data_IF_028178787083
#
_entry.id   IF_028178787083
#
_cell.length_a   1.000
_cell.length_b   1.000
_cell.length_c   1.000
_cell.angle_alpha   90.00
_cell.angle_beta   90.00
_cell.angle_gamma   90.00
#
_symmetry.space_group_name_H-M   'P 1'
#
loop_
_entity.id
_entity.type
_entity.pdbx_description
1 polymer ?
#
# COMPACT_ATOMS: atom_id res chain seq x y z
N UNK A 1 -29.31 75.52 -19.63
CA UNK A 1 -28.10 74.12 -20.20
C UNK A 1 -27.62 73.92 -18.90
N UNK A 2 -27.56 72.63 -18.63
CA UNK A 2 -26.91 72.19 -17.58
C UNK A 2 -25.46 72.02 -17.99
N UNK A 3 -24.48 72.24 -16.90
CA UNK A 3 -22.73 72.58 -17.47
C UNK A 3 -22.34 71.03 -17.26
N UNK A 4 -21.62 71.08 -18.74
CA UNK A 4 -20.63 70.39 -18.78
C UNK A 4 -20.00 69.32 -18.70
N UNK A 5 -21.13 68.03 -19.36
CA UNK A 5 -20.06 67.21 -19.97
C UNK A 5 -19.04 67.18 -20.91
N UNK A 6 -17.58 66.91 -20.55
CA UNK A 6 -16.35 67.30 -21.53
C UNK A 6 -16.14 65.83 -22.04
N UNK A 7 -16.29 65.99 -23.57
CA UNK A 7 -16.60 64.64 -24.31
C UNK A 7 -14.96 64.60 -23.95
N UNK A 8 -14.50 62.90 -23.22
CA UNK A 8 -13.59 62.06 -23.01
C UNK A 8 -13.49 61.38 -21.83
N UNK A 9 -14.58 61.90 -20.72
CA UNK A 9 -14.50 61.69 -19.34
C UNK A 9 -14.44 59.93 -19.54
N UNK A 10 -13.62 59.26 -19.16
CA UNK A 10 -14.02 57.81 -18.90
C UNK A 10 -13.99 57.58 -17.48
N UNK A 11 -14.30 56.06 -17.03
CA UNK A 11 -13.96 55.50 -15.49
C UNK A 11 -13.16 54.14 -16.03
N UNK A 12 -12.19 53.69 -15.23
CA UNK A 12 -11.44 52.74 -15.28
C UNK A 12 -11.47 52.45 -13.93
N UNK A 13 -11.96 50.74 -14.01
CA UNK A 13 -12.75 49.57 -12.36
C UNK A 13 -11.19 48.84 -12.82
N UNK A 14 -10.37 48.45 -11.54
CA UNK A 14 -9.54 47.67 -11.94
C UNK A 14 -10.06 46.45 -10.27
N UNK A 15 -9.57 45.61 -9.98
CA UNK A 15 -9.53 44.22 -9.99
C UNK A 15 -7.85 44.56 -9.22
N UNK A 16 -8.26 44.43 -7.62
CA UNK A 16 -6.15 43.84 -7.19
C UNK A 16 -6.62 42.41 -6.29
N UNK A 17 -5.86 41.23 -7.22
CA UNK A 17 -5.58 40.52 -6.22
C UNK A 17 -4.28 40.50 -5.33
N UNK A 18 -4.04 39.66 -4.47
CA UNK A 18 -2.42 39.81 -3.80
C UNK A 18 -1.80 38.53 -4.36
N UNK A 19 -0.87 38.58 -5.32
CA UNK A 19 -0.14 37.84 -6.08
C UNK A 19 0.18 36.46 -5.15
N UNK A 20 0.51 36.99 -3.95
CA UNK A 20 1.20 36.13 -2.69
C UNK A 20 0.35 35.28 -1.90
N UNK A 21 -0.98 35.45 -2.53
CA UNK A 21 -2.09 34.51 -1.98
C UNK A 21 -2.56 33.54 -3.09
N UNK A 22 -2.00 32.29 -2.58
CA UNK A 22 -2.60 30.96 -3.75
C UNK A 22 -3.78 31.24 -3.96
N UNK A 23 -4.85 31.47 -3.10
CA UNK A 23 -5.96 30.98 -3.17
C UNK A 23 -7.24 32.97 -2.83
N UNK A 24 -7.61 33.04 -4.04
CA UNK A 24 -7.98 34.49 -4.09
C UNK A 24 -9.39 34.88 -3.02
N UNK A 25 -9.68 33.59 -2.31
CA UNK A 25 -10.56 33.99 -1.26
C UNK A 25 -10.77 32.63 -0.15
N UNK A 26 -10.45 32.97 1.00
CA UNK A 26 -10.24 32.31 2.17
C UNK A 26 -11.68 31.88 2.93
N UNK A 27 -11.55 30.99 3.69
CA UNK A 27 -13.16 30.06 3.84
C UNK A 27 -13.42 31.26 4.99
N UNK A 28 -13.47 32.09 5.65
CA UNK A 28 -13.39 33.41 6.26
C UNK A 28 -13.19 34.39 5.85
N UNK A 29 -13.52 36.18 5.95
CA UNK A 29 -13.10 37.10 5.99
C UNK A 29 -12.88 37.56 4.37
N UNK A 30 -13.39 37.46 3.53
CA UNK A 30 -12.93 37.70 2.29
C UNK A 30 -13.38 39.10 2.19
N UNK A 31 -12.62 39.97 1.43
CA UNK A 31 -12.69 41.35 1.36
C UNK A 31 -12.68 42.06 -0.16
N UNK A 32 -13.67 42.31 -0.83
CA UNK A 32 -13.32 42.99 -1.97
C UNK A 32 -13.58 43.84 -2.55
N UNK A 33 -12.39 44.94 -2.79
CA UNK A 33 -12.62 46.19 -2.95
C UNK A 33 -12.27 46.42 -4.31
N UNK A 34 -13.35 47.80 -4.95
CA UNK A 34 -13.32 48.45 -6.16
C UNK A 34 -13.10 49.32 -6.22
N UNK A 35 -12.03 49.54 -6.69
CA UNK A 35 -11.42 50.85 -7.11
C UNK A 35 -12.07 51.72 -8.60
N UNK A 36 -12.59 52.90 -8.50
CA UNK A 36 -12.54 53.46 -9.44
C UNK A 36 -12.20 54.76 -9.54
N UNK A 37 -11.18 54.68 -10.62
CA UNK A 37 -11.01 56.11 -10.61
C UNK A 37 -11.00 56.92 -11.96
N UNK A 38 -11.50 58.21 -11.60
CA UNK A 38 -11.60 58.93 -12.98
C UNK A 38 -10.64 59.52 -13.34
N UNK A 39 -10.34 60.35 -14.32
CA UNK A 39 -9.41 60.70 -15.67
C UNK A 39 -9.62 62.28 -15.62
N UNK A 40 -10.90 63.04 -14.74
CA UNK A 40 -11.64 64.33 -15.09
C UNK A 40 -11.96 64.72 -14.02
N UNK A 41 -12.69 66.24 -13.44
CA UNK A 41 -13.71 66.56 -12.85
C UNK A 41 -15.31 66.04 -12.93
N UNK A 42 -15.40 65.15 -11.83
CA UNK A 42 -16.90 65.32 -11.53
C UNK A 42 -17.88 66.06 -10.73
N UNK A 43 -19.01 65.97 -10.75
CA UNK A 43 -20.03 66.07 -9.30
C UNK A 43 -20.54 65.31 -8.70
N UNK A 44 -20.91 64.17 -9.64
CA UNK A 44 -21.52 62.95 -9.09
C UNK A 44 -21.15 61.74 -9.73
N UNK A 45 -21.00 60.26 -9.24
CA UNK A 45 -21.16 59.02 -9.83
C UNK A 45 -22.59 58.41 -9.56
N UNK A 46 -22.57 58.30 -10.42
CA UNK A 46 -24.28 56.93 -10.26
C UNK A 46 -23.75 55.48 -10.35
N UNK A 47 -24.07 54.88 -9.73
CA UNK A 47 -23.97 53.27 -9.77
C UNK A 47 -24.81 52.69 -9.96
N UNK A 48 -25.81 52.39 -10.70
CA UNK A 48 -26.94 51.81 -10.92
C UNK A 48 -27.01 50.03 -10.89
N UNK A 49 -26.36 49.47 -11.12
CA UNK A 49 -26.34 48.31 -11.04
C UNK A 49 -24.68 47.31 -11.00
N UNK A 50 -24.26 47.00 -10.01
CA UNK A 50 -22.93 46.15 -10.00
C UNK A 50 -23.39 44.53 -9.57
N UNK A 51 -23.31 44.27 -10.88
CA UNK A 51 -23.22 42.49 -10.60
C UNK A 51 -21.95 41.97 -10.37
N UNK A 52 -21.66 41.11 -9.49
CA UNK A 52 -20.62 40.28 -9.07
C UNK A 52 -20.65 38.93 -9.40
N UNK A 53 -20.40 38.18 -10.22
CA UNK A 53 -20.41 36.60 -10.58
C UNK A 53 -19.11 35.80 -9.34
N UNK A 54 -19.70 35.27 -8.65
CA UNK A 54 -18.31 34.64 -8.43
C UNK A 54 -18.77 33.43 -8.31
N UNK A 55 -17.60 32.22 -8.58
CA UNK A 55 -17.98 31.18 -8.65
C UNK A 55 -16.89 30.36 -7.57
N UNK A 56 -17.53 29.39 -6.68
CA UNK A 56 -16.76 28.26 -5.77
C UNK A 56 -16.53 27.33 -6.71
N UNK A 57 -15.04 27.10 -6.53
CA UNK A 57 -14.12 26.37 -6.49
C UNK A 57 -13.97 25.34 -5.46
N UNK A 58 -15.32 24.58 -5.59
CA UNK A 58 -15.76 23.45 -4.27
C UNK A 58 -14.61 22.01 -4.90
N UNK A 59 -13.03 22.04 -4.82
CA UNK A 59 -12.62 21.14 -5.15
C UNK A 59 -13.95 19.83 -4.68
N UNK A 60 -14.50 19.30 -5.09
CA UNK A 60 -15.25 17.66 -4.91
C UNK A 60 -14.15 16.92 -4.27
N UNK A 61 -14.51 17.04 -2.91
CA UNK A 61 -13.80 16.04 -2.03
C UNK A 61 -13.75 14.52 -2.39
N UNK A 62 -13.01 14.14 -3.34
CA UNK A 62 -13.04 12.70 -3.32
C UNK A 62 -12.38 11.64 -2.71
N UNK A 63 -12.86 10.64 -2.37
CA UNK A 63 -12.64 9.32 -1.80
C UNK A 63 -11.69 9.05 -2.50
N UNK A 64 -10.31 8.99 -2.42
CA UNK A 64 -9.69 7.41 -3.26
C UNK A 64 -9.09 6.69 -2.51
N UNK A 65 -8.70 5.44 -2.95
CA UNK A 65 -9.05 3.96 -2.72
C UNK A 65 -7.40 3.24 -3.58
N UNK A 66 -7.34 2.35 -2.48
CA UNK A 66 -5.76 1.63 -3.03
C UNK A 66 -6.87 0.32 -4.15
N UNK A 67 -5.95 0.22 -5.46
CA UNK A 67 -6.07 -0.72 -6.29
C UNK A 67 -5.30 -2.61 -5.61
N UNK A 68 -6.21 -3.05 -5.64
CA UNK A 68 -5.82 -4.66 -5.59
C UNK A 68 -5.95 -6.00 -6.57
N UNK A 69 -4.85 -5.89 -7.21
CA UNK A 69 -5.07 -7.39 -8.62
C UNK A 69 -4.86 -8.26 -7.57
N UNK A 70 -5.43 -9.38 -7.57
CA UNK A 70 -5.43 -10.83 -6.93
C UNK A 70 -5.04 -11.96 -7.69
N UNK A 71 -3.50 -12.58 -7.74
CA UNK A 71 -3.44 -14.00 -7.51
C UNK A 71 -3.14 -14.40 -6.34
N UNK A 72 -4.96 -14.62 -5.84
CA UNK A 72 -4.80 -15.28 -4.25
C UNK A 72 -4.58 -16.97 -4.12
N UNK A 73 -4.10 -17.47 -3.46
CA UNK A 73 -4.18 -18.86 -3.37
C UNK A 73 -4.62 -19.22 -1.74
N UNK A 74 -5.87 -19.49 -1.61
CA UNK A 74 -6.50 -20.49 -0.13
C UNK A 74 -7.60 -21.41 -0.44
N UNK A 75 -6.87 -22.32 0.26
CA UNK A 75 -7.26 -23.57 0.52
C UNK A 75 -8.46 -23.60 1.43
N UNK A 76 -9.22 -22.50 1.72
CA UNK A 76 -10.36 -22.45 2.36
C UNK A 76 -11.42 -21.14 2.12
N UNK A 77 -12.52 -20.99 2.79
CA UNK A 77 -13.26 -19.82 2.25
C UNK A 77 -12.37 -18.80 2.68
N UNK A 78 -12.57 -17.89 1.83
CA UNK A 78 -12.34 -16.12 1.68
C UNK A 78 -13.70 -15.51 2.53
N UNK A 79 -13.20 -14.38 3.36
CA UNK A 79 -14.11 -14.01 4.13
C UNK A 79 -14.13 -12.77 3.88
N UNK A 80 -14.29 -11.66 3.12
CA UNK A 80 -14.49 -10.03 3.42
C UNK A 80 -13.26 -9.76 2.52
N UNK A 81 -12.87 -9.62 1.59
CA UNK A 81 -11.95 -9.53 0.35
C UNK A 81 -12.79 -8.26 -0.21
N UNK A 82 -12.16 -6.95 0.26
CA UNK A 82 -12.97 -5.65 -0.53
C UNK A 82 -11.83 -5.28 -1.62
N UNK A 83 -11.59 -4.62 -2.51
CA UNK A 83 -10.50 -3.50 -3.16
C UNK A 83 -11.07 -2.74 -3.81
N UNK A 84 -10.64 -1.28 -3.38
CA UNK A 84 -11.12 0.09 -3.56
C UNK A 84 -10.48 0.00 -4.79
N UNK A 85 -10.50 -0.81 -5.76
CA UNK A 85 -9.85 -0.46 -7.41
C UNK A 85 -10.96 0.77 -8.19
N UNK A 86 -11.89 0.59 -7.43
CA UNK A 86 -12.82 1.30 -8.43
C UNK A 86 -12.85 3.10 -8.19
N UNK A 87 -12.18 3.36 -6.95
CA UNK A 87 -11.50 4.63 -6.34
C UNK A 87 -10.33 5.01 -7.01
N UNK A 88 -9.31 4.54 -8.48
CA UNK A 88 -8.52 5.03 -8.70
C UNK A 88 -8.26 6.28 -8.97
N UNK A 89 -9.97 6.61 -9.84
CA UNK A 89 -9.74 8.25 -10.75
C UNK A 89 -9.90 9.05 -9.06
N UNK A 90 -10.81 8.47 -7.57
CA UNK A 90 -11.26 9.26 -7.06
C UNK A 90 -12.62 9.06 -7.16
N UNK A 91 -13.66 9.09 -5.86
CA UNK A 91 -14.82 8.93 -6.22
C UNK A 91 -15.71 9.87 -5.60
N UNK A 92 -16.73 11.18 -5.50
CA UNK A 92 -17.65 11.89 -5.41
C UNK A 92 -18.60 11.24 -4.27
N UNK A 93 -18.68 9.85 -4.27
CA UNK A 93 -19.29 9.05 -3.67
C UNK A 93 -19.04 8.31 -2.84
N UNK A 94 -19.88 7.87 -1.16
CA UNK A 94 -19.49 6.74 -0.14
C UNK A 94 -19.80 5.76 -0.12
N UNK A 95 -20.87 5.71 -1.74
CA UNK A 95 -21.37 4.72 -1.81
C UNK A 95 -20.50 3.35 -2.52
N UNK A 96 -20.28 2.15 -1.76
CA UNK A 96 -19.51 1.41 -2.89
C UNK A 96 -19.90 0.82 -4.00
N UNK A 97 -21.26 0.42 -4.56
CA UNK A 97 -21.94 0.43 -5.62
C UNK A 97 -21.86 1.78 -6.79
N UNK A 98 -21.40 2.63 -6.20
CA UNK A 98 -21.29 4.13 -7.24
C UNK A 98 -19.67 3.46 -8.18
N UNK A 99 -18.87 3.22 -7.42
CA UNK A 99 -17.46 3.26 -7.43
C UNK A 99 -17.13 1.71 -7.97
N UNK A 100 -17.64 0.72 -7.22
CA UNK A 100 -17.24 -0.54 -7.27
C UNK A 100 -18.10 -1.72 -7.83
N UNK A 101 -18.70 -1.39 -9.43
CA UNK A 101 -19.58 -1.38 -9.94
C UNK A 101 -18.93 -3.00 -11.02
N UNK A 102 -17.52 -2.85 -10.69
CA UNK A 102 -16.91 -4.52 -11.03
C UNK A 102 -16.41 -5.47 -10.90
N UNK A 103 -16.54 -5.55 -9.19
CA UNK A 103 -15.79 -6.16 -8.33
C UNK A 103 -16.70 -7.24 -8.71
N UNK A 104 -15.82 -8.67 -8.18
CA UNK A 104 -16.12 -9.82 -8.38
C UNK A 104 -17.76 -10.45 -7.09
N UNK A 105 -17.68 -9.55 -6.26
CA UNK A 105 -18.89 -8.84 -5.38
C UNK A 105 -19.83 -8.76 -5.82
N UNK A 106 -20.04 -8.27 -6.88
CA UNK A 106 -21.21 -7.52 -7.80
C UNK A 106 -21.84 -8.14 -8.51
N UNK A 107 -21.62 -9.45 -8.73
CA UNK A 107 -21.98 -10.23 -10.00
C UNK A 107 -22.42 -11.54 -9.62
N UNK A 108 -23.90 -12.29 -10.12
CA UNK A 108 -24.15 -13.06 -9.80
C UNK A 108 -23.98 -14.68 -10.38
N UNK A 109 -22.82 -14.32 -11.25
CA UNK A 109 -22.57 -14.79 -12.21
C UNK A 109 -21.11 -15.59 -11.99
N UNK A 110 -20.97 -17.36 -12.30
CA UNK A 110 -19.80 -18.14 -11.64
C UNK A 110 -18.55 -17.87 -11.79
N UNK A 111 -18.11 -16.81 -12.90
CA UNK A 111 -16.85 -16.37 -13.38
C UNK A 111 -15.59 -16.18 -12.46
N UNK A 112 -14.72 -17.20 -12.45
CA UNK A 112 -13.26 -17.59 -11.19
C UNK A 112 -13.64 -18.72 -10.08
N UNK A 113 -14.29 -19.82 -10.55
CA UNK A 113 -14.58 -20.81 -10.08
C UNK A 113 -12.82 -21.47 -9.69
N UNK A 114 -12.30 -21.77 -8.89
CA UNK A 114 -11.06 -22.21 -8.88
C UNK A 114 -11.70 -23.65 -8.14
N UNK A 115 -10.62 -24.54 -8.19
CA UNK A 115 -11.18 -26.12 -7.72
C UNK A 115 -11.61 -25.72 -6.49
N UNK A 116 -13.11 -26.68 -5.85
CA UNK A 116 -13.20 -26.40 -4.59
C UNK A 116 -12.44 -26.79 -3.69
N UNK A 117 -12.28 -25.97 -2.21
CA UNK A 117 -11.26 -26.22 -1.60
C UNK A 117 -11.13 -27.88 -1.02
N UNK A 118 -11.79 -28.23 -1.22
CA UNK A 118 -11.81 -29.73 -0.65
C UNK A 118 -10.57 -30.92 -1.92
N UNK A 119 -10.82 -29.98 -3.29
CA UNK A 119 -9.79 -30.31 -4.29
C UNK A 119 -8.31 -29.78 -4.58
N UNK A 120 -8.65 -28.76 -3.45
CA UNK A 120 -7.24 -28.35 -3.08
C UNK A 120 -6.52 -28.70 -2.33
N UNK A 121 -4.99 -29.34 -2.40
CA UNK A 121 -4.33 -29.48 -1.53
C UNK A 121 -4.27 -28.98 -0.54
N UNK A 122 -3.61 -29.53 0.90
CA UNK A 122 -2.77 -28.93 1.95
C UNK A 122 -1.91 -27.57 1.59
N UNK A 123 -1.64 -26.21 1.91
CA UNK A 123 -0.78 -25.33 2.03
C UNK A 123 0.42 -26.21 2.65
N UNK A 124 1.67 -27.01 1.74
CA UNK A 124 2.46 -26.90 2.40
C UNK A 124 3.15 -26.28 3.94
N UNK A 125 3.80 -27.26 4.88
CA UNK A 125 3.71 -26.72 6.17
C UNK A 125 5.21 -25.73 6.06
N UNK A 126 5.19 -24.97 5.17
CA UNK A 126 6.41 -23.92 4.90
C UNK A 126 7.09 -23.94 6.30
N UNK A 127 6.51 -23.25 7.12
CA UNK A 127 7.11 -22.98 8.81
C UNK A 127 7.63 -24.83 9.69
N UNK A 128 7.20 -25.63 9.49
CA UNK A 128 7.66 -26.71 9.69
C UNK A 128 9.09 -27.53 9.12
N UNK A 129 9.07 -27.31 8.16
CA UNK A 129 10.07 -27.77 6.49
C UNK A 129 11.42 -26.43 7.15
N UNK A 130 10.71 -25.44 7.20
CA UNK A 130 12.26 -24.43 7.61
C UNK A 130 12.46 -24.60 9.10
N UNK A 131 11.71 -25.11 10.34
CA UNK A 131 12.40 -25.38 11.50
C UNK A 131 12.83 -26.55 11.85
N UNK A 132 12.91 -27.39 10.83
CA UNK A 132 13.65 -29.02 11.34
C UNK A 132 14.66 -28.91 11.39
N UNK A 133 15.46 -29.85 12.32
CA UNK A 133 17.20 -29.88 12.63
C UNK A 133 18.14 -30.53 11.47
N UNK A 134 18.72 -29.87 11.29
CA UNK A 134 19.69 -30.18 10.29
C UNK A 134 19.64 -29.71 9.05
N UNK A 135 18.75 -28.63 8.95
CA UNK A 135 18.54 -27.62 7.44
C UNK A 135 19.95 -26.87 7.28
N UNK A 136 20.42 -27.48 6.02
CA UNK A 136 21.88 -26.96 5.47
C UNK A 136 21.28 -25.65 5.19
N UNK A 137 22.35 -24.57 4.69
CA UNK A 137 22.32 -23.41 3.91
C UNK A 137 20.99 -22.15 5.11
N UNK A 138 20.75 -22.26 5.57
CA UNK A 138 20.03 -20.79 6.64
C UNK A 138 20.54 -21.30 8.15
N UNK A 139 20.69 -20.35 8.82
CA UNK A 139 21.10 -19.56 10.41
C UNK A 139 19.89 -19.23 11.25
N UNK A 140 19.17 -20.49 11.53
CA UNK A 140 17.93 -20.49 12.39
C UNK A 140 18.28 -20.16 13.65
N UNK A 141 17.18 -18.95 14.24
CA UNK A 141 17.54 -18.23 15.42
C UNK A 141 15.76 -18.28 15.85
N UNK A 142 16.25 -19.19 16.95
CA UNK A 142 15.25 -19.99 18.00
C UNK A 142 14.79 -18.66 19.16
N UNK A 143 13.97 -18.25 19.17
CA UNK A 143 13.34 -17.10 20.15
C UNK A 143 12.06 -17.64 20.52
N UNK A 144 11.32 -16.60 21.77
CA UNK A 144 10.57 -16.19 22.35
C UNK A 144 9.70 -15.45 21.46
N UNK A 145 8.60 -14.51 22.05
CA UNK A 145 8.22 -13.07 21.79
C UNK A 145 9.63 -12.11 21.20
N UNK A 146 9.55 -11.59 20.01
CA UNK A 146 10.60 -10.72 19.95
C UNK A 146 10.18 -9.72 19.03
N UNK A 147 11.01 -8.56 19.63
CA UNK A 147 11.08 -7.18 18.54
C UNK A 147 12.10 -7.15 17.28
N UNK A 148 12.07 -6.96 16.36
CA UNK A 148 12.72 -6.89 15.19
C UNK A 148 13.22 -5.42 14.68
N UNK A 149 13.84 -4.80 16.03
CA UNK A 149 13.77 -3.47 15.61
C UNK A 149 15.68 -3.21 14.52
N UNK A 150 16.11 -2.20 14.07
CA UNK A 150 17.30 -1.67 13.39
C UNK A 150 18.67 -1.67 14.58
N UNK A 151 18.68 -2.28 15.30
CA UNK A 151 19.44 -2.77 16.52
C UNK A 151 19.62 -4.66 16.25
N UNK A 152 18.31 -4.72 16.04
CA UNK A 152 18.64 -6.59 15.92
C UNK A 152 18.49 -6.68 14.85
N UNK A 153 17.95 -6.20 13.72
CA UNK A 153 18.78 -6.41 12.47
C UNK A 153 20.40 -6.29 12.44
N UNK A 154 21.02 -5.41 12.95
CA UNK A 154 22.43 -5.45 12.89
C UNK A 154 23.14 -6.05 13.52
N UNK A 155 22.55 -6.58 14.80
CA UNK A 155 23.17 -7.63 15.70
C UNK A 155 23.26 -8.96 15.29
N UNK A 156 22.09 -9.36 14.66
CA UNK A 156 22.19 -11.17 14.20
C UNK A 156 22.33 -10.72 12.68
N UNK A 157 22.91 -9.89 11.55
CA UNK A 157 23.21 -9.70 10.56
C UNK A 157 22.11 -10.48 9.19
N UNK A 158 20.96 -10.11 9.87
CA UNK A 158 19.37 -10.89 9.00
C UNK A 158 19.19 -10.60 7.77
N UNK A 159 20.02 -9.32 7.30
CA UNK A 159 20.02 -9.98 6.03
C UNK A 159 21.71 -9.75 4.70
N UNK A 160 22.39 -10.26 5.67
CA UNK A 160 23.70 -10.65 5.19
C UNK A 160 23.99 -12.29 4.72
N UNK A 161 23.08 -12.98 5.27
CA UNK A 161 23.13 -14.73 4.63
C UNK A 161 21.31 -15.00 5.01
N UNK A 162 21.27 -16.10 4.95
CA UNK A 162 19.74 -16.59 4.85
C UNK A 162 19.21 -17.15 6.36
N UNK A 163 18.82 -16.50 6.51
CA UNK A 163 18.48 -16.49 8.15
C UNK A 163 16.65 -16.61 8.53
N UNK A 164 16.58 -17.84 8.91
CA UNK A 164 15.19 -18.14 9.59
C UNK A 164 15.13 -17.86 11.28
N UNK A 165 13.96 -16.88 11.08
CA UNK A 165 13.70 -16.30 12.70
C UNK A 165 12.46 -17.66 13.16
N UNK A 166 12.79 -18.19 14.50
CA UNK A 166 11.69 -19.07 14.63
C UNK A 166 11.49 -18.72 15.83
N UNK A 167 9.95 -17.97 15.84
CA UNK A 167 9.49 -17.33 17.17
C UNK A 167 8.25 -18.43 17.59
N UNK A 168 8.17 -18.81 19.06
CA UNK A 168 7.43 -19.22 19.88
C UNK A 168 6.36 -18.18 19.95
N UNK A 169 6.60 -16.95 20.06
CA UNK A 169 5.50 -15.85 20.48
C UNK A 169 5.57 -14.86 19.32
N UNK A 170 5.08 -13.84 19.94
CA UNK A 170 4.39 -13.05 18.22
C UNK A 170 5.46 -12.10 18.08
N UNK A 171 5.77 -11.97 16.75
CA UNK A 171 6.65 -11.06 16.63
C UNK A 171 6.18 -9.62 16.01
N UNK A 172 7.35 -8.70 16.42
CA UNK A 172 6.72 -7.04 16.56
C UNK A 172 8.18 -6.92 15.39
N UNK A 173 7.46 -6.16 14.19
CA UNK A 173 8.56 -5.36 13.59
C UNK A 173 8.55 -4.30 13.17
N UNK A 174 9.41 -3.48 14.18
CA UNK A 174 9.77 -1.76 14.11
C UNK A 174 11.01 -1.47 13.49
N UNK A 175 11.49 -1.93 12.68
CA UNK A 175 12.76 -1.55 11.99
C UNK A 175 12.22 -0.62 10.67
N UNK A 176 12.84 0.31 10.25
CA UNK A 176 12.48 1.10 9.72
C UNK A 176 11.95 0.51 7.89
N UNK A 177 13.38 -0.05 7.96
CA UNK A 177 13.38 -0.41 6.82
C UNK A 177 13.99 -1.65 6.55
N UNK A 178 13.79 -3.04 6.33
CA UNK A 178 14.40 -4.27 6.27
C UNK A 178 14.89 -4.62 4.88
N UNK A 179 16.36 -3.97 3.88
CA UNK A 179 16.22 -4.19 2.83
C UNK A 179 17.31 -5.90 2.96
N UNK A 180 17.23 -6.44 2.11
CA UNK A 180 18.62 -7.33 1.42
C UNK A 180 19.71 -6.32 1.63
N UNK A 181 20.72 -7.65 1.95
CA UNK A 181 22.19 -6.97 1.31
C UNK A 181 22.17 -7.52 -0.13
N UNK A 182 22.37 -6.69 -0.68
CA UNK A 182 22.24 -6.61 -2.66
C UNK A 182 23.75 -7.09 -3.06
N UNK A 183 24.67 -7.49 -2.04
CA UNK A 183 25.74 -7.88 -2.77
C UNK A 183 25.45 -8.69 -3.99
N UNK A 184 26.13 -7.86 -5.27
CA UNK A 184 25.48 -9.01 -6.73
C UNK A 184 25.98 -10.01 -7.32
N UNK A 185 26.31 -11.13 -5.61
CA UNK A 185 27.15 -12.33 -6.52
C UNK A 185 25.93 -13.39 -6.17
N UNK A 186 25.30 -14.29 -7.31
CA UNK A 186 24.28 -15.07 -7.75
C UNK A 186 24.74 -16.22 -6.63
N UNK A 187 25.51 -16.22 -5.60
CA UNK A 187 25.74 -17.10 -4.58
C UNK A 187 25.22 -16.79 -3.33
N UNK A 188 24.61 -15.44 -3.19
CA UNK A 188 24.39 -14.65 -2.07
C UNK A 188 22.84 -14.02 -2.27
N UNK A 189 21.65 -15.04 -2.75
CA UNK A 189 20.32 -14.97 -2.79
C UNK A 189 19.80 -15.11 -1.58
N UNK A 190 20.70 -13.85 -0.44
CA UNK A 190 19.78 -14.49 0.68
C UNK A 190 18.42 -14.04 1.20
N UNK A 191 18.00 -15.05 1.76
CA UNK A 191 16.23 -14.63 2.46
C UNK A 191 16.30 -14.39 4.00
N UNK A 192 15.77 -13.83 4.08
CA UNK A 192 15.25 -13.35 5.64
C UNK A 192 13.38 -14.05 5.89
N UNK A 193 13.31 -15.21 6.68
CA UNK A 193 12.30 -16.19 7.29
C UNK A 193 11.96 -15.92 8.24
N UNK A 194 10.46 -15.34 8.66
CA UNK A 194 10.11 -14.54 9.84
C UNK A 194 8.97 -15.75 10.09
N UNK A 195 9.15 -17.04 11.01
CA UNK A 195 8.24 -18.27 11.70
C UNK A 195 7.58 -17.75 12.71
N UNK A 196 6.12 -17.33 13.04
CA UNK A 196 6.10 -16.75 14.23
C UNK A 196 4.30 -17.15 14.23
N UNK A 197 3.62 -17.49 15.33
CA UNK A 197 2.45 -17.38 15.72
C UNK A 197 1.43 -16.20 14.92
N UNK A 198 2.36 -14.99 15.70
CA UNK A 198 1.28 -13.64 15.06
C UNK A 198 2.54 -13.01 14.45
N UNK A 199 2.59 -12.14 13.31
CA UNK A 199 3.47 -11.24 12.86
C UNK A 199 2.77 -9.88 12.85
N UNK A 200 3.46 -8.75 13.66
CA UNK A 200 2.92 -7.23 13.68
C UNK A 200 3.89 -6.37 13.34
N UNK A 201 3.73 -5.62 12.15
CA UNK A 201 4.65 -4.88 11.69
C UNK A 201 3.44 -3.53 12.20
N UNK A 202 4.59 -2.90 12.71
CA UNK A 202 4.26 -1.16 12.99
C UNK A 202 4.55 -0.06 11.80
N UNK A 203 3.53 0.95 12.13
CA UNK A 203 2.88 1.67 11.31
C UNK A 203 4.16 2.85 10.37
N UNK A 204 5.49 2.37 11.52
CA UNK A 204 6.57 3.06 10.83
C UNK A 204 7.37 2.14 10.03
N UNK A 205 7.05 1.25 9.37
CA UNK A 205 7.80 0.65 8.44
C UNK A 205 7.32 0.52 7.27
N UNK A 206 8.27 1.11 6.49
CA UNK A 206 8.35 1.41 5.00
C UNK A 206 8.71 0.19 4.34
N UNK A 207 9.58 -0.82 4.25
CA UNK A 207 9.62 -1.96 3.86
C UNK A 207 10.26 -3.33 4.72
N UNK A 208 10.16 -4.23 4.08
CA UNK A 208 10.51 -5.75 5.23
C UNK A 208 10.45 -6.72 3.80
N UNK A 209 11.75 -6.64 3.27
CA UNK A 209 12.15 -8.08 2.39
C UNK A 209 12.90 -9.20 3.23
N UNK A 210 11.03 -9.80 3.33
CA UNK A 210 11.57 -11.02 4.29
C UNK A 210 9.88 -11.96 4.08
N UNK A 211 10.32 -13.57 4.50
CA UNK A 211 8.97 -14.07 3.90
C UNK A 211 8.58 -14.14 5.37
N UNK A 212 6.68 -13.70 5.20
CA UNK A 212 5.79 -13.65 6.54
C UNK A 212 5.59 -14.67 6.79
N UNK A 213 5.55 -16.08 7.51
CA UNK A 213 4.94 -17.27 7.93
C UNK A 213 4.28 -17.19 9.40
N UNK A 214 3.09 -17.31 9.54
CA UNK A 214 2.01 -16.70 10.76
C UNK A 214 0.84 -18.08 10.54
N UNK A 215 1.50 -19.50 10.37
CA UNK A 215 0.67 -20.67 9.76
C UNK A 215 -0.80 -20.90 10.41
N UNK A 216 -1.21 -20.44 11.51
CA UNK A 216 -1.97 -20.12 12.68
C UNK A 216 -2.45 -18.85 12.88
N UNK A 217 -2.10 -17.92 13.04
CA UNK A 217 -2.21 -16.92 13.82
C UNK A 217 -2.28 -15.40 12.14
N UNK A 218 -1.92 -14.18 12.88
CA UNK A 218 -2.32 -13.07 11.64
C UNK A 218 -0.88 -12.55 11.57
N UNK A 219 -1.42 -11.89 10.29
CA UNK A 219 -0.17 -10.88 10.32
C UNK A 219 -1.07 -9.74 9.99
N UNK A 220 -0.50 -8.72 10.64
CA UNK A 220 -1.14 -7.19 10.79
C UNK A 220 0.12 -5.97 10.37
N UNK A 221 -0.20 -5.56 9.39
CA UNK A 221 1.09 -4.64 8.89
C UNK A 221 0.53 -2.93 8.97
N UNK A 222 -0.18 -2.95 10.26
CA UNK A 222 -0.61 -1.59 10.90
C UNK A 222 -1.15 -2.57 12.68
N UNK A 223 -0.56 -2.45 13.37
CA UNK A 223 -0.62 -3.56 14.59
C UNK A 223 -0.67 -2.47 15.73
N UNK A 224 0.03 -0.61 15.76
CA UNK A 224 0.04 0.12 16.43
C UNK A 224 -1.47 1.22 16.07
N UNK A 225 -2.19 1.03 14.78
CA UNK A 225 -3.35 1.86 14.60
C UNK A 225 -4.41 1.36 15.71
N UNK A 226 -5.01 2.28 15.71
CA UNK A 226 -6.52 2.35 16.25
C UNK A 226 -7.27 1.81 15.79
N UNK A 227 -8.45 1.18 16.36
CA UNK A 227 -9.12 0.41 16.20
C UNK A 227 -10.04 0.44 14.68
N UNK A 228 -9.99 1.61 14.56
CA UNK A 228 -10.80 2.79 13.56
C UNK A 228 -9.91 3.83 13.18
N UNK A 229 -9.27 3.25 11.78
CA UNK A 229 -8.39 3.99 11.08
C UNK A 229 -9.07 5.36 10.45
N UNK A 230 -7.90 6.22 10.53
CA UNK A 230 -8.28 7.58 9.73
C UNK A 230 -6.86 7.32 8.26
N UNK A 231 -7.23 8.67 7.72
CA UNK A 231 -6.09 8.97 6.51
C UNK A 231 -5.16 9.47 7.72
N UNK A 232 -4.85 9.64 8.64
CA UNK A 232 -3.35 10.32 9.50
C UNK A 232 -3.17 9.03 10.08
N UNK A 233 -3.56 8.10 10.17
CA UNK A 233 -3.74 6.87 11.20
C UNK A 233 -2.50 5.71 9.91
N UNK A 234 -1.23 5.03 10.15
CA UNK A 234 -0.51 4.17 9.37
C UNK A 234 -0.79 4.51 8.32
N UNK A 235 -0.40 5.58 7.25
CA UNK A 235 -0.19 6.40 6.21
C UNK A 235 1.28 6.75 5.48
N UNK A 236 1.94 5.76 6.37
CA UNK A 236 3.29 4.83 5.40
C UNK A 236 2.90 3.87 4.75
N UNK A 237 3.47 4.00 3.35
CA UNK A 237 2.96 2.91 2.16
C UNK A 237 4.09 1.56 2.47
N UNK A 238 3.75 0.29 2.77
CA UNK A 238 4.71 -0.13 2.75
C UNK A 238 4.69 -1.64 2.11
N UNK A 239 6.31 -1.96 1.45
CA UNK A 239 6.50 -2.73 0.56
C UNK A 239 7.14 -4.28 1.21
N UNK A 240 6.57 -5.43 1.40
CA UNK A 240 6.80 -6.69 1.68
C UNK A 240 7.22 -7.65 0.17
N UNK A 241 8.51 -7.67 0.54
CA UNK A 241 9.29 -8.77 -0.54
C UNK A 241 9.59 -10.42 0.04
N UNK A 242 8.76 -10.74 -0.09
CA UNK A 242 8.80 -12.22 0.38
C UNK A 242 7.32 -13.06 -0.10
N UNK A 243 7.23 -14.56 0.22
CA UNK A 243 6.17 -15.02 0.73
C UNK A 243 5.83 -14.70 2.06
N UNK A 244 4.16 -14.70 2.23
CA UNK A 244 3.49 -14.70 3.10
C UNK A 244 2.12 -15.70 2.65
N UNK A 245 2.66 -16.42 4.28
CA UNK A 245 1.24 -17.20 4.50
C UNK A 245 0.79 -17.12 5.72
N UNK A 246 -0.59 -16.97 6.13
CA UNK A 246 -1.10 -16.90 7.73
C UNK A 246 -2.69 -17.39 7.52
N UNK A 247 -2.99 -17.29 8.36
CA UNK A 247 -4.55 -17.65 8.99
C UNK A 247 -5.49 -16.38 8.20
N UNK A 248 -4.92 -15.39 9.02
CA UNK A 248 -5.18 -14.20 8.95
C UNK A 248 -4.42 -12.96 7.96
N UNK A 249 -4.49 -11.91 7.47
CA UNK A 249 -3.86 -10.91 6.80
C UNK A 249 -4.57 -9.62 7.20
N UNK A 250 -3.93 -8.74 8.10
CA UNK A 250 -4.93 -7.64 7.91
C UNK A 250 -4.28 -6.71 7.29
N UNK A 251 -4.44 -6.06 5.90
CA UNK A 251 -3.83 -4.96 5.39
C UNK A 251 -4.50 -3.76 6.07
N UNK A 252 -3.96 -3.12 6.87
CA UNK A 252 -4.51 -1.90 7.75
C UNK A 252 -3.53 -0.29 7.77
N UNK A 253 -2.82 -0.21 6.19
CA UNK A 253 -2.36 0.98 5.81
C UNK A 253 -3.20 1.88 4.90
N UNK A 254 -3.20 2.90 5.42
CA UNK A 254 -4.37 3.89 4.35
C UNK A 254 -3.34 4.67 3.50
N UNK A 255 -2.20 4.39 3.69
CA UNK A 255 -1.12 5.25 2.64
C UNK A 255 -1.43 5.31 0.68
N UNK A 256 -1.13 6.06 0.25
CA UNK A 256 -0.94 5.91 -1.45
C UNK A 256 -1.99 6.32 -2.36
N UNK A 257 -3.34 6.10 -1.92
CA UNK A 257 -3.99 6.49 -2.15
C UNK A 257 -4.92 7.96 -2.07
N UNK A 258 -4.48 8.83 -2.49
CA UNK A 258 -4.18 10.30 -2.50
C UNK A 258 -4.94 11.11 -3.84
N UNK A 259 -5.08 12.59 -3.35
CA UNK A 259 -5.67 13.42 -5.15
C UNK A 259 -4.78 13.37 -5.37
N UNK A 260 -3.08 13.72 -5.45
CA UNK A 260 -2.04 13.91 -6.03
C UNK A 260 -1.32 12.53 -6.51
N UNK A 261 -1.99 11.39 -6.03
CA UNK A 261 -1.31 10.13 -6.63
C UNK A 261 -2.37 9.11 -6.42
N UNK A 262 -3.05 9.48 -7.44
CA UNK A 262 -4.57 8.47 -7.46
C UNK A 262 -3.78 6.86 -8.09
N UNK A 263 -3.93 5.96 -7.77
CA UNK A 263 -3.43 4.55 -7.31
C UNK A 263 -2.52 4.26 -6.72
N UNK A 264 -1.93 4.66 -5.91
CA UNK A 264 -0.99 4.91 -5.12
C UNK A 264 -1.07 3.27 -4.04
N UNK A 265 -0.18 2.23 -3.85
CA UNK A 265 -0.58 1.38 -3.10
C UNK A 265 -0.07 1.42 -1.98
N UNK A 266 -1.56 1.34 -0.79
CA UNK A 266 -0.88 1.39 1.26
C UNK A 266 0.31 0.21 1.35
N UNK A 267 -0.42 -0.79 0.23
CA UNK A 267 0.52 -1.89 1.14
C UNK A 267 0.73 -2.79 -0.46
N UNK A 268 1.73 -3.06 -0.60
CA UNK A 268 2.37 -3.54 -1.84
C UNK A 268 3.06 -4.97 -1.15
N UNK A 269 2.81 -5.99 -1.64
CA UNK A 269 3.28 -7.76 -1.66
C UNK A 269 3.68 -7.87 -2.97
N UNK A 270 4.76 -8.33 -3.15
CA UNK A 270 5.67 -8.70 -3.95
C UNK A 270 6.63 -9.64 -3.86
N UNK A 271 6.24 -10.58 -4.73
CA UNK A 271 7.04 -12.00 -4.55
C UNK A 271 8.46 -11.90 -5.53
N UNK A 272 9.23 -11.60 -5.68
CA UNK A 272 10.12 -11.64 -6.72
C UNK A 272 10.84 -12.87 -6.37
N UNK A 273 11.65 -12.95 -7.47
CA UNK A 273 12.01 -14.45 -8.67
C UNK A 273 13.12 -14.79 -7.82
N UNK A 274 13.75 -14.00 -6.71
CA UNK A 274 15.17 -14.48 -6.24
C UNK A 274 14.40 -15.58 -5.34
N UNK A 275 13.25 -15.47 -4.28
CA UNK A 275 12.83 -16.53 -3.78
C UNK A 275 12.53 -17.86 -4.25
N UNK A 276 12.04 -17.42 -5.45
CA UNK A 276 12.09 -18.75 -5.67
C UNK A 276 13.57 -19.90 -6.10
N UNK A 277 14.68 -18.98 -6.44
CA UNK A 277 15.52 -19.71 -6.80
C UNK A 277 16.12 -19.98 -5.19
N UNK A 278 16.22 -19.21 -4.50
CA UNK A 278 16.98 -19.41 -3.13
C UNK A 278 15.98 -20.70 -2.64
N UNK A 279 14.67 -20.60 -2.59
CA UNK A 279 13.95 -22.10 -2.45
C UNK A 279 13.98 -23.41 -3.04
N UNK A 280 14.41 -22.85 -4.50
CA UNK A 280 14.77 -24.64 -5.11
C UNK A 280 16.28 -24.95 -4.54
N UNK A 281 17.06 -23.70 -4.50
CA UNK A 281 18.90 -24.14 -3.61
C UNK A 281 18.48 -24.82 -2.43
N UNK A 282 17.52 -23.80 -1.54
CA UNK A 282 17.32 -24.35 -0.39
C UNK A 282 17.25 -25.63 -0.29
N UNK A 283 16.26 -26.42 -1.40
CA UNK A 283 15.55 -27.74 -1.42
C UNK A 283 16.77 -28.76 -2.07
N UNK A 284 17.71 -28.32 -2.84
CA UNK A 284 18.15 -29.32 -3.66
C UNK A 284 19.69 -29.55 -2.12
N UNK A 285 20.35 -28.33 -1.31
CA UNK A 285 21.02 -28.95 -0.43
C UNK A 285 20.44 -29.79 0.72
N UNK A 286 19.09 -29.63 0.83
CA UNK A 286 18.64 -30.69 1.59
C UNK A 286 17.55 -31.28 1.02
N UNK A 287 17.84 -31.84 0.00
CA UNK A 287 17.15 -32.98 -0.97
C UNK A 287 17.73 -34.35 -0.61
N UNK A 288 17.12 -35.24 -0.74
CA UNK A 288 17.65 -36.46 -0.62
C UNK A 288 17.12 -37.73 -2.31
N UNK A 289 18.72 -37.64 -3.25
CA UNK A 289 17.91 -37.29 -4.98
C UNK A 289 17.71 -39.75 -3.96
N UNK A 290 16.50 -39.91 -4.74
CA UNK A 290 16.73 -40.99 -4.74
C UNK A 290 16.33 -41.62 -6.05
N UNK A 291 16.85 -42.43 -6.53
CA UNK A 291 16.70 -43.10 -8.12
C UNK A 291 15.65 -44.23 -7.82
N UNK A 292 14.46 -43.22 -8.66
CA UNK A 292 13.28 -43.64 -8.81
C UNK A 292 13.02 -44.50 -10.27
N UNK A 293 13.47 -45.80 -10.01
CA UNK A 293 13.43 -46.67 -11.22
C UNK A 293 14.66 -46.06 -12.10
N UNK A 294 15.64 -47.16 -12.46
CA UNK A 294 16.35 -47.29 -13.52
C UNK A 294 15.85 -48.29 -14.88
N UNK A 295 15.51 -47.78 -15.70
CA UNK A 295 15.17 -48.92 -16.71
C UNK A 295 16.13 -49.06 -17.61
N UNK A 296 16.93 -50.08 -17.59
CA UNK A 296 17.83 -50.75 -18.30
C UNK A 296 17.08 -50.74 -19.74
N UNK A 297 18.09 -50.29 -20.93
CA UNK A 297 17.05 -50.82 -22.30
C UNK A 297 17.62 -51.73 -22.96
N UNK A 298 16.86 -52.69 -23.32
CA UNK A 298 16.72 -54.13 -23.47
C UNK A 298 18.02 -54.30 -24.47
N UNK A 299 18.97 -55.14 -24.79
CA UNK A 299 20.12 -55.60 -25.18
C UNK A 299 19.79 -54.95 -26.90
N UNK A 300 20.78 -54.65 -27.60
CA UNK A 300 20.52 -54.52 -28.98
C UNK A 300 21.65 -55.61 -29.49
N UNK A 301 21.10 -56.77 -30.63
CA UNK A 301 21.63 -57.91 -30.79
C UNK A 301 21.87 -57.07 -32.64
#
# INVERSE_FOLDING_TARGET
KAPGFSSGASFQGTYKHDPAQPIPFAYTNNKIEIHIQSAGTHTALLIDELKIKAQKLVGTTKTYGSWGEYSMYAPGAIRSIASASGLAAGSASDQQQSWSQLTHANVTIPYGSFAPASQMGVIPNIGGYLSRPGLKGVNIIPSGAVTIDNAFVNANQLMKRSTVIQATGTVTITATNMTYDTSSDDKNMNQLVIVAPDINIQAGVGRVDAWLIAPNGTINTCSNGPGQLTINDCNQPLQVNGALTASHVLLRRTAGADKTTPGGAAETLNLRGDAYIWSRRLSELNGTWTTRAITELPPRY
#
